data_IF_555284898324
#
_entry.id   IF_555284898324
#
_cell.length_a   1.000
_cell.length_b   1.000
_cell.length_c   1.000
_cell.angle_alpha   90.00
_cell.angle_beta   90.00
_cell.angle_gamma   90.00
#
_symmetry.space_group_name_H-M   'P 1'
#
loop_
_entity.id
_entity.type
_entity.pdbx_description
1 polymer ?
#
# COMPACT_ATOMS: atom_id res chain seq x y z
N UNK A 1 -10.11 39.05 -1.91
CA UNK A 1 -10.18 38.21 -0.84
C UNK A 1 -10.01 36.67 -0.99
N UNK A 2 -9.94 36.04 -1.80
CA UNK A 2 -10.10 34.34 -2.05
C UNK A 2 -8.73 34.00 -2.98
N UNK A 3 -8.10 34.85 -3.79
CA UNK A 3 -7.22 34.48 -4.44
C UNK A 3 -5.79 34.79 -3.08
N UNK A 4 -6.13 35.80 -2.94
CA UNK A 4 -4.84 36.33 -1.90
C UNK A 4 -5.02 34.77 -0.81
N UNK A 5 -5.60 34.54 -0.48
CA UNK A 5 -5.86 33.38 0.75
C UNK A 5 -5.33 32.05 -0.06
N UNK A 6 -5.66 31.93 -1.17
CA UNK A 6 -4.90 30.39 -1.93
C UNK A 6 -3.39 30.72 -2.10
N UNK A 7 -3.09 32.01 -2.86
CA UNK A 7 -1.75 32.43 -2.97
C UNK A 7 -0.70 32.00 -1.54
N UNK A 8 -1.08 32.74 -0.24
CA UNK A 8 -0.81 32.91 0.91
C UNK A 8 -0.44 31.15 1.05
N UNK A 9 -1.53 30.08 0.85
CA UNK A 9 -1.54 28.79 1.49
C UNK A 9 0.00 28.13 0.74
N UNK A 10 -0.11 28.54 -1.04
CA UNK A 10 0.46 27.91 -2.01
C UNK A 10 2.21 28.54 -1.11
N UNK A 11 2.13 29.11 -0.38
CA UNK A 11 3.86 30.17 -0.63
C UNK A 11 4.32 29.29 0.95
N UNK A 12 3.06 29.24 2.11
CA UNK A 12 3.48 28.50 2.84
C UNK A 12 3.71 27.27 3.15
N UNK A 13 3.40 26.73 2.00
CA UNK A 13 3.42 24.87 1.13
C UNK A 13 4.91 25.39 0.78
N UNK A 14 5.46 26.32 0.12
CA UNK A 14 6.80 25.63 -0.63
C UNK A 14 8.04 26.28 0.42
N UNK A 15 7.24 27.08 1.13
CA UNK A 15 8.28 27.93 2.30
C UNK A 15 8.61 26.57 3.86
N UNK A 16 7.54 25.50 3.64
CA UNK A 16 7.45 24.37 4.65
C UNK A 16 8.65 23.25 3.75
N UNK A 17 8.73 23.45 2.46
CA UNK A 17 9.47 22.07 1.68
C UNK A 17 10.99 22.53 1.90
N UNK A 18 11.06 23.77 1.34
CA UNK A 18 12.23 24.44 1.38
C UNK A 18 12.72 24.65 2.95
N UNK A 19 12.12 24.40 4.19
CA UNK A 19 13.13 24.34 5.84
C UNK A 19 13.26 22.81 6.04
N UNK A 20 11.97 21.56 4.88
CA UNK A 20 12.25 19.98 5.13
C UNK A 20 14.04 19.96 4.35
N UNK A 21 13.72 20.73 2.99
CA UNK A 21 14.77 20.42 2.53
C UNK A 21 16.65 20.97 2.80
N UNK A 22 16.18 22.16 3.63
CA UNK A 22 17.88 22.75 4.57
C UNK A 22 17.40 22.22 5.39
N UNK A 23 16.65 21.59 6.59
CA UNK A 23 16.82 20.83 8.06
C UNK A 23 17.91 19.25 7.39
N UNK A 24 17.51 18.24 6.38
CA UNK A 24 17.61 17.37 5.60
C UNK A 24 19.23 17.23 5.06
N UNK A 25 19.61 18.55 4.64
CA UNK A 25 20.83 19.14 4.38
C UNK A 25 22.06 19.42 5.49
N UNK A 26 20.93 19.85 6.45
CA UNK A 26 22.20 20.07 7.83
C UNK A 26 22.21 18.63 8.50
N UNK A 27 21.04 17.84 8.36
CA UNK A 27 20.89 16.57 9.25
C UNK A 27 22.47 15.59 8.78
N UNK A 28 22.55 15.72 7.18
CA UNK A 28 23.57 15.08 6.41
C UNK A 28 24.51 15.45 6.95
N UNK A 29 24.99 16.65 6.79
CA UNK A 29 25.98 17.66 7.33
C UNK A 29 26.77 16.81 8.63
N UNK A 30 25.91 17.46 9.36
CA UNK A 30 26.10 17.37 10.87
C UNK A 30 26.57 15.29 10.97
N UNK A 31 25.91 14.88 10.08
CA UNK A 31 26.41 13.19 9.98
C UNK A 31 27.67 13.10 9.38
N UNK A 32 27.86 13.64 7.86
CA UNK A 32 29.39 13.65 8.00
C UNK A 32 30.63 14.26 8.83
N UNK A 33 30.11 14.91 9.31
CA UNK A 33 31.29 15.88 10.70
C UNK A 33 31.18 14.98 11.63
N UNK A 34 30.26 14.27 12.28
CA UNK A 34 30.69 13.44 12.91
C UNK A 34 31.52 11.95 12.66
N UNK A 35 30.70 11.84 11.08
CA UNK A 35 32.05 10.47 10.70
C UNK A 35 33.34 10.82 10.55
N UNK A 36 33.99 12.10 10.08
CA UNK A 36 35.74 12.93 9.98
C UNK A 36 35.91 12.50 11.33
N UNK A 37 34.80 12.98 12.27
CA UNK A 37 35.71 12.94 13.54
C UNK A 37 36.12 11.77 14.50
N UNK A 38 35.70 10.57 13.75
CA UNK A 38 35.56 9.62 14.14
C UNK A 38 36.90 8.62 13.49
N UNK A 39 37.35 9.33 12.05
CA UNK A 39 38.19 8.79 11.22
C UNK A 39 39.49 9.46 11.70
N UNK A 40 39.83 10.98 11.87
CA UNK A 40 40.92 10.90 12.27
C UNK A 40 41.22 10.15 14.27
N UNK A 41 40.67 10.02 14.62
CA UNK A 41 40.60 8.71 15.77
C UNK A 41 40.94 7.36 15.51
N UNK A 42 40.96 6.65 14.38
CA UNK A 42 41.14 5.64 14.09
C UNK A 42 42.19 5.66 13.32
N UNK A 43 42.81 6.12 12.80
CA UNK A 43 44.38 6.64 11.73
C UNK A 43 45.35 6.25 12.57
N UNK A 44 45.41 5.01 13.36
CA UNK A 44 46.63 4.70 14.06
C UNK A 44 46.74 2.80 13.71
N UNK A 45 47.00 2.51 12.48
CA UNK A 45 47.39 1.07 11.83
C UNK A 45 47.10 1.04 10.59
N UNK A 46 48.04 1.65 9.30
CA UNK A 46 48.58 0.27 8.24
C UNK A 46 47.69 0.66 7.21
N UNK A 47 47.51 1.57 6.00
CA UNK A 47 48.36 1.07 5.04
C UNK A 47 48.22 -0.12 4.20
N UNK A 48 47.67 -0.57 3.23
CA UNK A 48 47.52 -0.94 1.86
C UNK A 48 46.86 -1.06 0.81
N UNK A 49 47.11 0.32 0.18
CA UNK A 49 47.14 -0.19 -1.78
C UNK A 49 46.90 -1.73 -1.82
N UNK A 50 46.72 -1.55 -3.73
CA UNK A 50 46.15 -0.95 -4.65
C UNK A 50 44.76 -1.19 -5.45
N UNK A 51 44.30 -0.28 -6.44
CA UNK A 51 43.94 -0.72 -8.08
C UNK A 51 42.98 -1.78 -8.33
N UNK A 52 41.65 -1.47 -9.11
CA UNK A 52 41.12 -1.69 -10.32
C UNK A 52 39.85 -0.84 -11.32
N UNK A 53 40.07 -0.32 -11.78
CA UNK A 53 39.12 0.92 -12.58
C UNK A 53 38.05 -0.11 -13.57
N UNK A 54 36.88 -0.47 -13.36
CA UNK A 54 35.91 0.33 -14.16
C UNK A 54 34.51 -0.09 -13.85
N UNK A 55 33.96 0.93 -12.94
CA UNK A 55 32.74 1.22 -13.59
C UNK A 55 30.96 0.52 -14.37
N UNK A 56 30.64 -0.68 -13.03
CA UNK A 56 29.23 -0.84 -13.07
C UNK A 56 28.83 -1.41 -12.00
N UNK A 57 28.41 -0.33 -10.95
CA UNK A 57 28.31 -0.82 -9.65
C UNK A 57 27.20 -1.90 -9.06
N UNK A 58 27.74 -2.64 -9.11
CA UNK A 58 27.57 -3.94 -8.61
C UNK A 58 28.62 -4.24 -7.30
N UNK A 59 27.88 -4.52 -6.26
CA UNK A 59 28.67 -4.40 -4.83
C UNK A 59 29.53 -5.17 -4.50
N UNK A 60 30.70 -4.77 -3.53
CA UNK A 60 31.65 -5.55 -2.89
C UNK A 60 31.60 -5.41 -1.25
N UNK A 61 30.84 -6.25 -0.83
CA UNK A 61 31.14 -6.46 0.59
C UNK A 61 32.44 -6.43 1.30
N UNK A 62 33.22 -5.83 1.69
CA UNK A 62 34.27 -5.76 2.77
C UNK A 62 33.54 -4.86 4.13
N UNK A 63 33.49 -5.48 5.24
CA UNK A 63 33.05 -4.80 6.53
C UNK A 63 31.44 -4.25 6.69
N UNK A 64 30.54 -5.32 5.99
CA UNK A 64 29.35 -5.07 6.58
C UNK A 64 28.86 -3.32 6.95
N UNK A 65 28.47 -2.60 6.03
CA UNK A 65 27.86 -1.46 5.87
C UNK A 65 26.60 -1.39 4.54
N UNK A 66 25.46 -2.12 5.00
CA UNK A 66 24.08 -1.46 4.06
C UNK A 66 23.30 -0.61 4.88
N UNK A 67 23.86 0.86 4.19
CA UNK A 67 23.13 2.03 4.87
C UNK A 67 21.54 1.91 4.00
N UNK A 68 20.72 1.71 4.86
CA UNK A 68 19.34 1.67 4.50
C UNK A 68 18.82 2.61 5.60
N UNK A 69 17.92 4.07 5.46
CA UNK A 69 18.08 4.91 6.67
C UNK A 69 17.46 4.39 7.89
N UNK A 70 17.91 5.13 8.55
CA UNK A 70 16.95 5.50 10.19
C UNK A 70 17.45 4.08 10.98
N UNK A 71 18.82 5.01 11.75
CA UNK A 71 18.74 4.23 13.27
C UNK A 71 20.14 3.45 13.74
N UNK A 72 21.06 4.63 14.38
CA UNK A 72 22.56 3.40 14.34
C UNK A 72 22.06 3.66 15.91
N UNK A 73 21.85 2.23 16.43
CA UNK A 73 21.83 2.04 17.60
C UNK A 73 23.08 1.66 18.04
N UNK A 74 24.34 2.56 18.58
CA UNK A 74 25.20 1.95 19.16
C UNK A 74 25.02 0.66 20.38
N UNK A 75 25.63 -0.38 19.85
CA UNK A 75 25.36 -1.82 21.11
C UNK A 75 25.78 -1.18 22.20
N UNK A 76 25.66 -1.53 23.08
CA UNK A 76 25.70 -1.04 25.05
C UNK A 76 26.24 -2.86 25.05
N UNK A 77 27.92 -3.34 25.26
CA UNK A 77 28.73 -4.24 24.97
C UNK A 77 28.32 -5.36 26.35
N UNK A 78 26.56 -5.09 27.12
CA UNK A 78 26.20 -5.55 28.56
C UNK A 78 24.86 -6.67 28.34
N UNK A 79 24.56 -6.44 26.22
CA UNK A 79 23.16 -6.86 26.48
C UNK A 79 23.14 -8.05 25.37
N UNK A 80 24.13 -8.77 25.50
CA UNK A 80 24.09 -10.07 24.03
C UNK A 80 24.06 -10.98 24.80
N UNK A 81 23.70 -11.62 25.49
CA UNK A 81 23.23 -12.43 26.15
C UNK A 81 21.39 -13.10 25.97
N UNK A 82 20.35 -12.56 25.10
CA UNK A 82 19.25 -12.14 25.25
C UNK A 82 19.04 -12.92 23.69
N UNK A 83 19.99 -12.56 22.86
CA UNK A 83 19.87 -13.00 21.64
C UNK A 83 20.55 -14.64 21.35
N UNK A 84 21.20 -15.22 21.86
CA UNK A 84 21.81 -16.72 21.96
C UNK A 84 20.82 -17.50 22.04
N UNK A 85 19.39 -17.28 22.29
CA UNK A 85 18.30 -18.44 22.55
C UNK A 85 17.18 -17.84 22.15
N UNK A 86 17.02 -16.42 21.29
CA UNK A 86 15.71 -15.83 20.86
C UNK A 86 15.93 -15.91 19.74
N UNK A 87 15.32 -16.62 18.88
CA UNK A 87 15.08 -16.67 17.00
C UNK A 87 14.19 -15.34 16.78
N UNK A 88 15.06 -15.13 16.28
CA UNK A 88 14.71 -13.10 15.33
C UNK A 88 12.98 -13.51 15.22
N UNK A 89 11.97 -12.84 15.65
CA UNK A 89 10.85 -13.27 14.89
C UNK A 89 10.80 -12.60 13.55
N UNK A 90 10.66 -13.48 13.00
CA UNK A 90 10.40 -13.44 11.23
C UNK A 90 9.44 -12.19 11.06
N UNK A 91 9.95 -11.05 11.23
CA UNK A 91 8.63 -10.02 10.48
C UNK A 91 7.92 -10.31 9.26
N UNK A 92 7.41 -10.74 9.32
CA UNK A 92 6.39 -11.54 7.71
C UNK A 92 6.05 -10.24 7.60
N UNK A 93 5.97 -9.40 6.29
CA UNK A 93 4.96 -8.22 6.32
C UNK A 93 4.11 -8.71 6.11
N UNK A 94 3.50 -8.44 7.01
CA UNK A 94 1.77 -9.15 7.19
C UNK A 94 0.79 -8.34 5.95
N UNK A 95 0.81 -9.21 4.55
CA UNK A 95 0.07 -8.83 3.11
C UNK A 95 -1.13 -7.88 3.39
N UNK A 96 -1.33 -6.50 3.08
CA UNK A 96 -2.72 -6.25 2.97
C UNK A 96 -3.71 -6.87 2.74
N UNK A 97 -4.90 -6.89 3.49
CA UNK A 97 -6.40 -7.30 2.74
C UNK A 97 -6.97 -6.27 2.46
N UNK A 98 -7.17 -6.54 0.84
CA UNK A 98 -8.47 -5.90 -0.08
C UNK A 98 -9.44 -6.34 1.03
N UNK A 99 -10.48 -4.86 1.16
CA UNK A 99 -11.69 -4.96 1.39
C UNK A 99 -12.88 -4.13 0.96
N UNK A 100 -14.14 -4.43 0.80
CA UNK A 100 -14.92 -3.34 0.00
C UNK A 100 -16.55 -3.54 0.57
N UNK A 101 -17.34 -2.81 0.59
CA UNK A 101 -18.82 -3.07 0.70
C UNK A 101 -19.67 -4.42 -0.03
N UNK A 102 -20.29 -5.68 0.01
CA UNK A 102 -20.80 -6.26 -0.53
C UNK A 102 -22.54 -5.76 -0.99
N UNK A 103 -22.32 -5.61 -2.42
CA UNK A 103 -23.71 -4.64 -2.77
C UNK A 103 -24.48 -5.70 -3.09
N UNK A 104 -24.73 -7.27 -2.86
CA UNK A 104 -26.30 -7.92 -1.87
C UNK A 104 -26.46 -7.68 -0.88
N UNK A 105 -25.66 -7.14 -0.03
CA UNK A 105 -26.11 -7.36 1.42
C UNK A 105 -25.52 -6.27 2.60
N UNK A 106 -24.95 -5.30 2.22
CA UNK A 106 -24.21 -4.45 2.47
C UNK A 106 -23.11 -4.51 3.60
N UNK A 107 -22.69 -6.15 3.61
CA UNK A 107 -21.55 -6.07 4.60
C UNK A 107 -20.19 -5.93 4.23
N UNK A 108 -19.04 -6.07 4.99
CA UNK A 108 -17.66 -6.15 4.12
C UNK A 108 -17.37 -7.70 3.73
N UNK A 109 -16.97 -7.83 2.39
CA UNK A 109 -16.52 -8.80 1.86
C UNK A 109 -14.94 -8.24 1.25
N UNK A 110 -13.83 -9.66 1.53
CA UNK A 110 -12.91 -9.44 1.38
C UNK A 110 -11.97 -10.37 -0.19
N UNK A 111 -11.02 -9.59 -0.60
CA UNK A 111 -10.40 -10.52 -2.00
C UNK A 111 -9.09 -11.79 -1.17
N UNK A 112 -9.58 -12.98 -2.08
CA UNK A 112 -8.72 -14.04 -2.03
C UNK A 112 -7.59 -13.82 -3.26
N UNK A 113 -6.38 -13.47 -2.30
CA UNK A 113 -5.06 -13.14 -3.20
C UNK A 113 -5.03 -14.00 -4.70
N UNK A 114 -5.38 -15.09 -4.16
CA UNK A 114 -4.18 -16.86 -4.35
C UNK A 114 -5.39 -17.24 -5.86
N UNK A 115 -6.96 -16.67 -5.43
CA UNK A 115 -8.32 -17.35 -6.19
C UNK A 115 -8.58 -15.40 -7.36
N UNK A 116 -7.85 -14.77 -6.79
CA UNK A 116 -8.78 -13.56 -7.01
C UNK A 116 -10.09 -13.10 -7.27
N UNK A 117 -10.59 -13.62 -6.28
CA UNK A 117 -12.35 -13.61 -5.61
C UNK A 117 -12.71 -12.74 -4.37
N UNK A 118 -13.84 -12.17 -5.11
CA UNK A 118 -13.93 -11.26 -3.57
C UNK A 118 -15.34 -12.04 -3.71
N UNK A 119 -15.31 -12.33 -2.29
CA UNK A 119 -16.44 -13.37 -0.83
C UNK A 119 -16.79 -12.40 0.34
N UNK A 120 -18.43 -12.16 -0.30
CA UNK A 120 -19.20 -11.70 1.41
C UNK A 120 -18.97 -12.93 2.25
N UNK A 121 -18.50 -12.60 3.68
CA UNK A 121 -18.91 -14.02 4.91
C UNK A 121 -20.36 -14.44 5.35
N UNK A 122 -20.73 -13.30 4.96
CA UNK A 122 -22.68 -12.67 5.10
C UNK A 122 -23.28 -13.53 4.54
N UNK A 123 -23.40 -13.26 3.06
CA UNK A 123 -24.34 -13.36 2.20
C UNK A 123 -24.02 -14.67 1.34
N UNK A 124 -22.77 -14.90 1.51
CA UNK A 124 -21.70 -15.93 0.54
C UNK A 124 -21.61 -15.84 -1.18
N UNK A 125 -22.21 -14.08 -1.35
CA UNK A 125 -21.96 -13.40 -2.81
C UNK A 125 -20.83 -13.31 -2.95
N UNK A 126 -19.70 -13.95 -4.37
CA UNK A 126 -18.78 -13.97 -4.51
C UNK A 126 -18.69 -13.21 -5.98
N UNK A 127 -17.51 -12.56 -6.32
CA UNK A 127 -16.90 -11.75 -7.78
C UNK A 127 -16.06 -12.14 -8.22
N UNK A 128 -15.47 -12.59 -9.24
CA UNK A 128 -14.05 -12.34 -9.63
C UNK A 128 -13.43 -10.85 -9.76
N UNK A 129 -12.60 -10.98 -9.21
CA UNK A 129 -11.74 -9.28 -9.10
C UNK A 129 -11.48 -9.35 -10.83
N UNK A 130 -11.30 -9.73 -11.78
CA UNK A 130 -11.26 -9.46 -13.34
C UNK A 130 -12.87 -9.24 -13.84
N UNK A 131 -14.06 -10.08 -13.07
CA UNK A 131 -15.23 -9.77 -13.66
C UNK A 131 -15.97 -8.05 -12.84
N UNK A 132 -15.06 -7.92 -12.06
CA UNK A 132 -15.81 -6.52 -11.14
C UNK A 132 -14.47 -5.53 -12.06
N UNK A 133 -13.41 -5.69 -12.59
CA UNK A 133 -12.43 -4.91 -13.22
C UNK A 133 -12.87 -4.70 -14.70
N UNK A 134 -14.02 -5.29 -15.04
CA UNK A 134 -14.35 -5.42 -16.59
C UNK A 134 -15.74 -4.76 -16.66
N UNK A 135 -16.05 -3.89 -15.39
CA UNK A 135 -17.51 -3.12 -15.10
C UNK A 135 -18.66 -4.16 -15.34
N UNK A 136 -18.66 -5.35 -14.15
CA UNK A 136 -19.75 -6.13 -13.64
C UNK A 136 -20.83 -4.48 -13.23
N UNK A 137 -21.88 -5.15 -14.24
CA UNK A 137 -23.23 -4.12 -14.14
C UNK A 137 -23.71 -4.62 -12.31
N UNK A 138 -24.60 -4.13 -11.52
CA UNK A 138 -25.05 -4.40 -10.64
C UNK A 138 -26.42 -4.24 -10.50
N UNK A 139 -27.42 -5.31 -10.42
CA UNK A 139 -28.89 -5.07 -10.57
C UNK A 139 -30.00 -4.95 -9.37
N UNK A 140 -30.34 -3.97 -9.25
CA UNK A 140 -31.02 -3.72 -8.17
C UNK A 140 -32.71 -3.77 -8.71
N UNK A 141 -33.48 -4.37 -8.10
CA UNK A 141 -35.27 -4.29 -8.15
C UNK A 141 -35.67 -2.96 -8.58
N UNK A 142 -36.28 -2.06 -8.93
CA UNK A 142 -36.67 -0.69 -9.20
C UNK A 142 -37.88 -0.37 -7.81
N UNK A 143 -38.56 -1.45 -7.47
CA UNK A 143 -39.46 -1.41 -6.62
C UNK A 143 -39.17 -1.77 -5.22
N UNK A 144 -38.33 -2.89 -5.14
CA UNK A 144 -37.86 -3.48 -3.70
C UNK A 144 -36.66 -3.45 -2.98
N UNK A 145 -35.79 -2.55 -4.15
CA UNK A 145 -34.13 -2.53 -3.97
C UNK A 145 -33.64 -3.92 -3.57
N UNK A 146 -33.96 -5.27 -3.85
CA UNK A 146 -33.22 -6.69 -4.02
C UNK A 146 -32.56 -6.81 -4.83
N UNK A 147 -31.10 -7.11 -4.36
CA UNK A 147 -30.15 -7.47 -5.13
C UNK A 147 -30.33 -8.35 -6.37
N UNK A 148 -30.72 -8.56 -7.75
CA UNK A 148 -31.10 -9.31 -8.69
C UNK A 148 -30.23 -10.27 -9.15
N UNK A 149 -28.97 -9.85 -9.10
CA UNK A 149 -27.52 -10.94 -9.95
C UNK A 149 -27.37 -12.10 -9.11
N UNK A 150 -27.88 -12.23 -7.35
CA UNK A 150 -28.22 -13.50 -6.96
C UNK A 150 -29.56 -14.27 -7.14
N UNK A 151 -30.61 -14.10 -7.83
CA UNK A 151 -31.71 -14.31 -7.46
C UNK A 151 -31.80 -15.54 -9.07
N UNK A 152 -32.36 -16.75 -8.67
CA UNK A 152 -31.84 -18.33 -9.69
C UNK A 152 -32.25 -17.74 -11.24
N UNK A 153 -31.20 -17.99 -11.52
CA UNK A 153 -31.63 -18.04 -13.32
C UNK A 153 -31.46 -16.71 -13.71
N UNK A 154 -31.04 -15.34 -12.99
CA UNK A 154 -30.65 -13.80 -13.26
C UNK A 154 -30.12 -14.01 -14.80
N UNK A 155 -30.67 -13.12 -15.13
CA UNK A 155 -29.49 -12.79 -16.67
C UNK A 155 -30.46 -11.71 -17.42
N UNK A 156 -29.53 -11.02 -18.35
CA UNK A 156 -30.01 -9.49 -18.81
C UNK A 156 -30.54 -10.06 -20.23
N UNK A 157 -30.47 -11.13 -20.69
CA UNK A 157 -30.23 -11.75 -21.98
C UNK A 157 -31.98 -10.88 -22.69
N UNK A 158 -33.06 -11.59 -21.52
CA UNK A 158 -34.85 -11.20 -21.81
C UNK A 158 -35.09 -9.84 -22.00
N UNK A 159 -33.68 -8.42 -21.74
CA UNK A 159 -34.18 -7.40 -21.41
C UNK A 159 -35.50 -7.04 -20.44
N UNK A 160 -35.86 -7.54 -19.81
CA UNK A 160 -36.58 -7.80 -18.42
C UNK A 160 -36.60 -8.74 -17.30
N UNK A 161 -36.39 -8.43 -16.78
CA UNK A 161 -36.62 -9.59 -15.21
C UNK A 161 -37.57 -9.21 -14.36
N UNK A 162 -38.16 -10.44 -13.72
CA UNK A 162 -39.45 -10.24 -12.56
C UNK A 162 -38.66 -11.08 -11.47
N UNK A 163 -38.88 -9.82 -10.33
CA UNK A 163 -38.09 -10.10 -9.62
C UNK A 163 -38.37 -10.77 -8.65
N UNK A 164 -38.12 -11.57 -8.01
CA UNK A 164 -38.25 -12.76 -7.26
C UNK A 164 -38.71 -12.66 -5.70
N UNK A 165 -38.39 -11.57 -5.19
CA UNK A 165 -39.01 -11.17 -4.07
C UNK A 165 -40.03 -10.27 -4.30
N UNK A 166 -40.51 -9.72 -4.80
CA UNK A 166 -41.47 -8.90 -5.07
C UNK A 166 -42.80 -8.71 -6.11
N UNK A 167 -41.99 -9.02 -6.63
CA UNK A 167 -42.76 -9.29 -8.67
C UNK A 167 -42.96 -8.74 -9.49
N UNK A 168 -42.24 -7.28 -9.15
CA UNK A 168 -41.96 -6.01 -10.20
C UNK A 168 -41.18 -6.56 -11.48
N UNK A 169 -41.70 -6.21 -12.37
CA UNK A 169 -40.79 -6.61 -13.74
C UNK A 169 -39.96 -5.27 -14.11
N UNK A 170 -38.56 -5.49 -13.93
CA UNK A 170 -37.61 -4.70 -13.89
C UNK A 170 -37.13 -4.55 -15.67
N UNK A 171 -36.64 -3.33 -15.78
CA UNK A 171 -36.03 -3.65 -17.15
C UNK A 171 -34.51 -3.55 -17.10
N UNK A 172 -34.25 -4.55 -17.80
CA UNK A 172 -32.43 -4.99 -17.96
C UNK A 172 -31.78 -4.55 -18.76
N UNK A 173 -32.27 -3.68 -20.01
CA UNK A 173 -31.47 -3.50 -20.68
C UNK A 173 -30.54 -2.15 -20.32
N UNK A 174 -29.19 -1.94 -21.26
CA UNK A 174 -28.29 -1.64 -21.22
C UNK A 174 -28.87 0.29 -21.37
N UNK A 175 -29.72 0.42 -21.63
CA UNK A 175 -29.92 1.71 -21.03
C UNK A 175 -30.59 1.98 -19.80
N UNK A 176 -30.65 0.61 -19.00
CA UNK A 176 -31.34 1.28 -17.57
C UNK A 176 -29.93 1.00 -16.85
N UNK A 177 -28.85 0.73 -17.47
CA UNK A 177 -27.54 1.02 -16.91
C UNK A 177 -26.93 2.70 -16.61
N UNK A 178 -26.39 2.72 -15.46
CA UNK A 178 -25.98 4.31 -15.04
C UNK A 178 -24.59 4.55 -14.73
N UNK A 179 -24.43 5.70 -15.50
CA UNK A 179 -22.70 5.81 -16.47
C UNK A 179 -22.19 6.63 -14.84
#
# INVERSE_FOLDING_TARGET
MKEAARNAVAEARRQRWDNIKKARAEADAAFLERYKQNDENDNASDESSDDDSNLLGAGLIIGGLIVLGYGVYKAVPHIVEWWKGSAAPKLTSKKAVKEMICPSCGDTMKSDDKTAVWKCDKCNYSISEKALSNGEVFWFCDKCEAFMNTQKGFNTKSSHWTCSKCGFDNDVTDANIDE
#
